data_IF_216030011189
#
_entry.id   IF_216030011189
#
_cell.length_a   1.000
_cell.length_b   1.000
_cell.length_c   1.000
_cell.angle_alpha   90.00
_cell.angle_beta   90.00
_cell.angle_gamma   90.00
#
_symmetry.space_group_name_H-M   'P 1'
#
loop_
_entity.id
_entity.type
_entity.pdbx_description
1 polymer ?
#
# COMPACT_ATOMS: atom_id res chain seq x y z
N UNK A 1 9.35 88.55 39.44
CA UNK A 1 9.97 88.86 38.56
C UNK A 1 10.40 87.34 38.10
N UNK A 2 9.84 87.09 36.62
CA UNK A 2 10.58 86.06 36.48
C UNK A 2 10.97 84.68 37.03
N UNK A 3 10.83 83.30 36.53
CA UNK A 3 10.88 81.97 36.83
C UNK A 3 11.99 80.96 35.60
N UNK A 4 11.84 79.81 36.02
CA UNK A 4 12.38 78.88 35.35
C UNK A 4 13.78 77.80 35.71
N UNK A 5 14.08 76.97 36.24
CA UNK A 5 13.63 75.70 34.87
C UNK A 5 15.49 75.46 34.65
N UNK A 6 15.98 74.46 35.02
CA UNK A 6 15.72 73.04 34.12
C UNK A 6 17.12 72.43 34.41
N UNK A 7 17.38 70.69 34.27
CA UNK A 7 17.64 69.92 34.80
C UNK A 7 19.11 68.91 34.52
N UNK A 8 19.30 68.17 34.94
CA UNK A 8 20.26 66.87 35.20
C UNK A 8 20.48 66.47 33.28
N UNK A 9 21.65 65.97 33.39
CA UNK A 9 22.04 65.16 32.63
C UNK A 9 22.42 63.67 32.77
N UNK A 10 22.17 62.63 32.54
CA UNK A 10 22.04 61.54 32.76
C UNK A 10 23.51 60.96 32.94
N UNK A 11 23.70 59.61 34.02
CA UNK A 11 24.65 58.74 34.23
C UNK A 11 23.86 57.29 33.34
N UNK A 12 25.34 56.62 32.60
CA UNK A 12 24.43 54.74 32.25
C UNK A 12 24.90 54.96 31.04
N UNK A 13 25.91 54.16 30.57
CA UNK A 13 26.00 53.03 30.62
C UNK A 13 25.82 51.86 30.01
N UNK A 14 25.78 51.58 28.80
CA UNK A 14 24.94 50.47 27.73
C UNK A 14 26.46 49.94 27.11
N UNK A 15 27.41 49.24 27.51
CA UNK A 15 28.24 48.63 26.58
C UNK A 15 27.72 46.73 26.60
N UNK A 16 26.75 45.99 25.80
CA UNK A 16 25.78 44.58 25.89
C UNK A 16 27.18 44.06 24.88
N UNK A 17 28.28 42.62 25.35
CA UNK A 17 28.61 42.64 24.13
C UNK A 17 27.66 41.12 23.84
N UNK A 18 27.69 41.02 22.29
CA UNK A 18 27.08 40.16 21.94
C UNK A 18 28.02 38.81 22.17
N UNK A 19 26.96 37.52 22.29
CA UNK A 19 27.05 36.47 21.97
C UNK A 19 27.25 35.53 21.00
N UNK A 20 28.25 34.75 20.20
CA UNK A 20 28.19 34.25 18.97
C UNK A 20 27.24 33.37 19.32
N UNK A 21 26.19 33.06 18.63
CA UNK A 21 25.91 31.71 18.33
C UNK A 21 26.44 30.94 17.96
N UNK A 22 26.87 29.59 17.93
CA UNK A 22 27.71 28.51 17.24
C UNK A 22 25.96 27.86 16.93
N UNK A 23 25.82 27.86 15.41
CA UNK A 23 24.89 27.19 14.81
C UNK A 23 25.70 25.48 14.62
N UNK A 24 25.27 24.68 15.68
CA UNK A 24 25.27 23.23 15.34
C UNK A 24 24.31 22.93 13.60
N UNK A 25 25.29 22.85 13.06
CA UNK A 25 24.26 22.39 11.98
C UNK A 25 25.00 20.75 12.15
N UNK A 26 24.23 20.25 12.72
CA UNK A 26 23.63 18.73 12.37
C UNK A 26 23.94 18.14 11.50
N UNK A 27 24.11 17.06 10.89
CA UNK A 27 23.72 16.01 9.86
C UNK A 27 22.26 16.06 9.54
N UNK A 28 21.66 16.66 8.51
CA UNK A 28 19.91 16.55 8.16
C UNK A 28 20.11 15.18 7.77
N UNK A 29 19.19 14.05 8.77
CA UNK A 29 18.81 12.76 8.74
C UNK A 29 17.74 13.01 7.85
N UNK A 30 18.36 12.52 6.25
CA UNK A 30 17.24 12.66 4.87
C UNK A 30 16.21 11.39 5.40
N UNK A 31 14.93 12.32 5.47
CA UNK A 31 14.03 11.13 5.82
C UNK A 31 13.91 10.00 4.67
N UNK A 32 13.94 8.47 5.33
CA UNK A 32 14.11 7.18 4.49
C UNK A 32 13.19 8.02 2.84
N UNK A 33 14.02 7.41 1.70
CA UNK A 33 13.24 7.68 0.48
C UNK A 33 12.05 6.64 0.41
N UNK A 34 11.08 6.53 0.39
CA UNK A 34 9.75 6.06 0.28
C UNK A 34 10.22 4.93 -1.22
N UNK A 35 10.29 3.68 -1.02
CA UNK A 35 10.72 3.39 -2.39
C UNK A 35 9.21 3.35 -3.17
N UNK A 36 9.57 3.61 -4.10
CA UNK A 36 7.67 3.88 -5.17
C UNK A 36 7.14 2.20 -4.79
N UNK A 37 5.80 2.57 -4.21
CA UNK A 37 4.79 1.73 -4.20
C UNK A 37 4.74 1.44 -5.12
N UNK A 38 4.53 0.02 -6.08
CA UNK A 38 4.34 -0.06 -7.61
C UNK A 38 3.10 -1.53 -7.60
N UNK A 39 2.26 -0.88 -7.75
CA UNK A 39 1.11 -1.92 -7.79
C UNK A 39 0.37 -1.38 -8.79
N UNK A 40 0.09 -2.71 -10.05
CA UNK A 40 -0.75 -2.71 -11.21
C UNK A 40 -2.14 -3.40 -11.08
N UNK A 41 -2.82 -3.90 -12.00
CA UNK A 41 -3.78 -4.55 -12.06
C UNK A 41 -4.42 -4.27 -13.73
N UNK A 42 -4.86 -5.13 -14.15
CA UNK A 42 -5.47 -5.23 -15.18
C UNK A 42 -6.67 -6.09 -15.27
N UNK A 43 -7.96 -6.23 -16.24
CA UNK A 43 -8.60 -6.96 -16.28
C UNK A 43 -8.77 -7.65 -17.52
N UNK A 44 -8.99 -8.58 -17.97
CA UNK A 44 -8.69 -9.06 -19.11
C UNK A 44 -8.11 -8.27 -20.35
N UNK A 45 -6.86 -8.04 -19.63
CA UNK A 45 -5.49 -7.26 -20.59
C UNK A 45 -6.08 -5.91 -20.37
N UNK A 46 -6.78 -5.06 -19.97
CA UNK A 46 -7.13 -3.93 -20.00
C UNK A 46 -6.65 -3.26 -18.33
N UNK A 47 -6.06 -2.05 -18.69
CA UNK A 47 -5.52 -1.67 -16.92
C UNK A 47 -6.40 -1.16 -16.49
N UNK A 48 -6.45 -1.27 -15.20
CA UNK A 48 -7.52 -0.69 -14.44
C UNK A 48 -6.68 0.02 -12.96
N UNK A 49 -7.36 1.66 -13.16
CA UNK A 49 -6.21 2.13 -11.91
C UNK A 49 -6.27 2.07 -10.99
N UNK A 50 -5.58 1.42 -10.02
CA UNK A 50 -5.21 1.28 -8.71
C UNK A 50 -4.72 2.27 -7.95
N UNK A 51 -5.67 2.58 -5.96
CA UNK A 51 -5.41 2.96 -5.11
C UNK A 51 -4.00 2.77 -4.76
N UNK A 52 -2.75 3.19 -4.54
CA UNK A 52 -1.79 2.80 -4.38
C UNK A 52 -1.66 3.17 -2.72
N UNK A 53 -2.47 3.73 -2.21
CA UNK A 53 -1.94 4.48 -1.04
C UNK A 53 -3.06 3.16 0.08
N UNK A 54 -4.22 3.09 -0.55
CA UNK A 54 -4.80 1.53 0.04
C UNK A 54 -5.21 0.92 -0.18
N UNK A 55 -4.07 0.53 -1.32
CA UNK A 55 -3.86 -1.72 -1.32
C UNK A 55 -2.91 -1.65 -0.53
N UNK A 56 -2.95 -2.74 -0.24
CA UNK A 56 -2.18 -3.47 0.79
C UNK A 56 -1.60 -4.76 0.46
N UNK A 57 -0.29 -5.33 0.78
CA UNK A 57 0.28 -6.67 1.20
C UNK A 57 0.56 -6.77 2.33
N UNK A 58 -0.37 -7.89 3.10
CA UNK A 58 0.01 -8.24 4.19
C UNK A 58 0.40 -10.01 4.44
N UNK A 59 1.13 -10.38 5.36
CA UNK A 59 1.66 -11.69 5.87
C UNK A 59 1.53 -12.28 6.76
N UNK A 60 0.79 -13.08 6.95
CA UNK A 60 0.17 -13.35 8.40
C UNK A 60 0.96 -14.30 9.16
N UNK A 61 1.37 -14.62 10.42
CA UNK A 61 2.34 -14.70 11.17
C UNK A 61 1.41 -16.10 11.93
N UNK A 62 1.98 -16.77 11.96
CA UNK A 62 1.61 -18.28 12.71
C UNK A 62 1.67 -19.63 11.83
N UNK A 63 0.82 -20.23 12.27
CA UNK A 63 0.92 -22.07 11.15
C UNK A 63 -0.35 -21.38 10.14
N UNK A 64 0.47 -21.96 9.12
CA UNK A 64 -0.45 -22.17 7.82
C UNK A 64 -0.07 -20.83 6.94
N UNK A 65 0.89 -19.70 7.05
CA UNK A 65 0.96 -18.12 7.04
C UNK A 65 0.49 -18.01 5.54
N UNK A 66 -0.62 -16.87 5.64
CA UNK A 66 -1.37 -16.08 4.51
C UNK A 66 -0.79 -14.96 4.10
N UNK A 67 -0.20 -15.25 2.72
CA UNK A 67 -0.31 -13.89 1.98
C UNK A 67 -1.35 -13.26 1.20
N UNK A 68 -1.97 -12.26 1.63
CA UNK A 68 -2.97 -11.17 1.24
C UNK A 68 -2.42 -10.21 0.32
N UNK A 69 -3.19 -10.26 -1.10
CA UNK A 69 -2.44 -8.96 -1.75
C UNK A 69 -4.13 -8.38 -1.96
N UNK A 70 -4.37 -7.20 -1.38
CA UNK A 70 -5.93 -6.24 -1.53
C UNK A 70 -5.78 -5.31 -2.41
N UNK A 71 -6.04 -5.06 -3.19
CA UNK A 71 -5.93 -4.21 -4.23
C UNK A 71 -7.42 -2.95 -4.71
N UNK A 72 -7.37 -2.21 -4.32
CA UNK A 72 -8.36 -1.32 -4.20
C UNK A 72 -8.47 -0.23 -5.67
N UNK A 73 -9.74 -0.22 -6.05
CA UNK A 73 -9.51 0.33 -7.22
C UNK A 73 -9.92 1.91 -7.46
N UNK A 74 -9.17 2.92 -7.77
CA UNK A 74 -9.25 4.11 -7.33
C UNK A 74 -10.25 4.99 -7.91
N UNK A 75 -11.36 4.62 -9.26
CA UNK A 75 -12.06 4.84 -9.95
C UNK A 75 -13.58 4.24 -9.13
N UNK A 76 -13.02 3.24 -8.43
CA UNK A 76 -14.46 2.84 -7.54
C UNK A 76 -13.79 2.37 -6.06
N UNK A 77 -13.55 3.32 -4.63
CA UNK A 77 -12.73 3.14 -3.71
C UNK A 77 -13.57 2.52 -2.58
N UNK A 78 -14.87 2.79 -3.08
CA UNK A 78 -16.12 1.98 -2.14
C UNK A 78 -16.83 0.50 -2.55
N UNK A 79 -16.20 0.10 -3.96
CA UNK A 79 -16.44 -0.80 -4.59
C UNK A 79 -15.49 -2.07 -3.81
N UNK A 80 -15.90 -3.31 -3.37
CA UNK A 80 -15.05 -4.08 -2.75
C UNK A 80 -13.66 -4.52 -3.97
N UNK A 81 -12.58 -4.66 -3.73
CA UNK A 81 -11.34 -4.40 -4.02
C UNK A 81 -11.03 -5.77 -4.37
N UNK A 82 -10.31 -6.14 -5.15
CA UNK A 82 -9.67 -7.91 -6.04
C UNK A 82 -8.43 -8.12 -4.43
N UNK A 83 -9.32 -8.89 -3.36
CA UNK A 83 -8.36 -9.66 -2.51
C UNK A 83 -7.79 -11.06 -3.19
N UNK A 84 -6.91 -11.39 -2.96
CA UNK A 84 -5.88 -12.96 -3.12
C UNK A 84 -4.83 -13.31 -2.50
N UNK A 85 -5.79 -14.15 -1.89
CA UNK A 85 -5.06 -15.12 -0.95
C UNK A 85 -4.08 -16.34 -1.47
N UNK A 86 -2.87 -16.84 -0.82
CA UNK A 86 -1.89 -17.54 -0.56
C UNK A 86 -2.01 -17.94 0.53
N UNK A 87 -2.20 -19.28 0.56
CA UNK A 87 -2.06 -20.24 1.61
C UNK A 87 -0.13 -20.66 1.84
N UNK A 88 0.15 -21.04 2.99
CA UNK A 88 1.74 -21.39 3.00
C UNK A 88 2.41 -21.12 2.61
N UNK A 89 2.55 -19.02 2.55
CA UNK A 89 3.33 -18.24 1.94
C UNK A 89 4.34 -18.40 2.69
N UNK A 90 5.72 -18.72 2.04
CA UNK A 90 7.25 -18.52 2.70
C UNK A 90 7.73 -17.31 1.85
N UNK A 91 8.72 -16.27 3.24
CA UNK A 91 9.40 -15.18 1.96
C UNK A 91 9.99 -15.20 0.92
N UNK A 92 10.33 -16.16 -0.01
CA UNK A 92 11.24 -16.84 -0.65
C UNK A 92 10.98 -16.40 -2.40
N UNK A 93 11.82 -15.94 -2.69
CA UNK A 93 11.27 -16.26 -4.62
C UNK A 93 10.69 -17.70 -4.93
N UNK A 94 8.95 -17.44 -5.47
CA UNK A 94 8.81 -18.72 -5.75
C UNK A 94 6.88 -18.58 -6.78
N UNK A 95 6.79 -19.94 -7.21
CA UNK A 95 5.48 -19.57 -7.37
C UNK A 95 4.93 -20.54 -6.26
N UNK A 96 3.31 -19.27 -6.00
CA UNK A 96 2.54 -19.72 -4.81
C UNK A 96 0.85 -20.02 -6.26
N UNK A 97 0.56 -20.97 -5.66
CA UNK A 97 -0.65 -21.51 -6.03
C UNK A 97 -1.50 -20.09 -4.75
N UNK A 98 -2.40 -19.94 -6.12
CA UNK A 98 -3.96 -19.63 -5.51
C UNK A 98 -4.76 -19.95 -5.07
N UNK A 99 -5.04 -19.44 -3.69
CA UNK A 99 -5.96 -20.18 -2.48
C UNK A 99 -7.40 -19.87 -3.41
N UNK A 100 -7.87 -18.39 -3.00
CA UNK A 100 -9.41 -18.00 -3.35
C UNK A 100 -8.82 -16.42 -3.45
N UNK A 101 -10.07 -16.16 -4.37
CA UNK A 101 -10.11 -14.14 -4.40
C UNK A 101 -11.02 -13.85 -3.25
N UNK A 102 -10.40 -12.85 -2.37
CA UNK A 102 -11.54 -12.56 -1.33
C UNK A 102 -12.09 -10.87 -2.04
N UNK A 103 -13.19 -10.63 -0.92
CA UNK A 103 -13.35 -9.07 -1.40
C UNK A 103 -12.82 -8.12 -0.22
N UNK A 104 -12.83 -7.10 -0.04
CA UNK A 104 -11.52 -5.98 0.49
C UNK A 104 -12.81 -5.86 2.03
N UNK A 105 -13.34 -6.81 2.69
CA UNK A 105 -13.75 -7.02 3.70
C UNK A 105 -14.18 -8.55 4.73
N UNK A 106 -13.84 -8.72 5.33
CA UNK A 106 -13.57 -10.40 5.52
C UNK A 106 -15.04 -10.95 6.29
N UNK A 107 -15.27 -11.04 4.99
CA UNK A 107 -16.76 -12.16 4.87
C UNK A 107 -17.31 -13.08 3.44
N UNK A 108 -16.99 -11.74 2.35
CA UNK A 108 -17.51 -12.13 1.02
C UNK A 108 -16.22 -12.07 0.07
N UNK A 109 -16.98 -13.36 -1.30
CA UNK A 109 -15.49 -13.29 -2.19
C UNK A 109 -15.34 -12.56 -3.27
N UNK A 110 -15.91 -11.57 -3.15
CA UNK A 110 -16.41 -10.90 -4.92
C UNK A 110 -15.30 -9.55 -5.06
N UNK A 111 -15.40 -9.54 -6.42
CA UNK A 111 -14.58 -8.74 -7.43
C UNK A 111 -15.89 -8.05 -7.87
N UNK A 112 -15.98 -6.49 -8.33
CA UNK A 112 -17.22 -6.05 -8.67
C UNK A 112 -16.85 -5.27 -10.14
N UNK A 113 -17.22 -6.18 -11.51
CA UNK A 113 -17.03 -5.86 -12.77
C UNK A 113 -17.94 -5.25 -12.98
N UNK A 114 -18.10 -3.83 -13.38
CA UNK A 114 -19.24 -2.93 -13.68
C UNK A 114 -20.72 -3.60 -12.91
N UNK A 115 -21.79 -4.00 -13.25
CA UNK A 115 -23.27 -4.29 -12.51
C UNK A 115 -22.73 -6.05 -12.20
N UNK A 116 -21.61 -6.62 -12.46
CA UNK A 116 -21.31 -8.37 -11.84
C UNK A 116 -20.64 -8.40 -10.89
N UNK A 117 -20.47 -9.20 -10.52
CA UNK A 117 -19.68 -9.66 -9.20
C UNK A 117 -18.55 -10.91 -9.95
N UNK A 118 -17.74 -11.36 -9.40
CA UNK A 118 -16.79 -12.19 -10.45
C UNK A 118 -16.18 -13.04 -8.71
N UNK A 119 -16.03 -14.02 -9.09
CA UNK A 119 -15.62 -15.21 -7.97
C UNK A 119 -14.80 -15.95 -8.00
N UNK A 120 -13.98 -16.41 -7.57
CA UNK A 120 -12.95 -17.93 -8.21
C UNK A 120 -13.66 -19.21 -7.55
N UNK A 121 -14.67 -19.04 -6.77
CA UNK A 121 -15.35 -20.28 -6.10
C UNK A 121 -16.30 -20.56 -7.48
N UNK A 122 -16.96 -19.65 -7.89
CA UNK A 122 -17.96 -19.93 -9.05
C UNK A 122 -17.20 -20.15 -10.07
N UNK A 123 -16.34 -20.22 -10.65
CA UNK A 123 -15.42 -21.29 -11.58
C UNK A 123 -14.99 -22.54 -11.42
N UNK A 124 -15.57 -23.22 -10.44
CA UNK A 124 -15.47 -24.61 -10.26
C UNK A 124 -14.03 -25.17 -10.08
N UNK A 125 -13.64 -24.61 -10.50
CA UNK A 125 -11.70 -24.99 -9.77
C UNK A 125 -11.23 -23.34 -9.78
N UNK A 126 -10.39 -23.38 -9.34
CA UNK A 126 -9.89 -22.27 -8.50
C UNK A 126 -8.60 -21.83 -9.42
N UNK A 127 -8.06 -21.20 -10.99
CA UNK A 127 -7.40 -20.81 -11.74
C UNK A 127 -6.39 -19.56 -11.25
N UNK A 128 -5.39 -19.61 -10.74
CA UNK A 128 -4.20 -18.84 -10.88
C UNK A 128 -2.98 -18.96 -9.85
N UNK A 129 -1.85 -18.31 -10.20
CA UNK A 129 -1.10 -18.24 -9.32
C UNK A 129 -0.51 -16.49 -8.74
N UNK A 130 0.64 -16.82 -7.82
CA UNK A 130 1.21 -15.22 -7.24
C UNK A 130 2.60 -15.88 -7.71
N UNK A 131 3.51 -15.21 -8.21
CA UNK A 131 4.80 -15.46 -8.64
C UNK A 131 5.62 -14.19 -8.01
N UNK A 132 6.58 -14.74 -6.67
CA UNK A 132 7.64 -13.68 -6.14
C UNK A 132 8.47 -14.04 -6.80
N UNK A 133 9.38 -12.81 -7.34
CA UNK A 133 10.68 -13.02 -8.42
C UNK A 133 11.73 -12.69 -7.16
N UNK A 134 11.37 -11.68 -5.78
CA UNK A 134 12.60 -11.07 -5.07
C UNK A 134 11.81 -10.61 -3.68
N UNK A 135 12.51 -10.81 -2.68
CA UNK A 135 11.79 -10.88 -1.42
C UNK A 135 13.53 -9.87 -0.76
N UNK A 136 12.73 -8.84 -0.44
CA UNK A 136 13.80 -8.17 0.67
C UNK A 136 13.26 -7.70 2.17
N UNK A 137 13.61 -8.73 2.32
CA UNK A 137 13.28 -9.34 4.06
C UNK A 137 13.61 -8.47 5.54
N UNK A 138 14.86 -7.40 4.72
CA UNK A 138 15.39 -6.10 5.54
C UNK A 138 14.67 -5.23 5.73
N UNK A 139 13.75 -4.62 4.66
CA UNK A 139 13.25 -3.94 3.79
C UNK A 139 11.28 -4.49 3.93
N UNK A 140 11.18 -5.50 3.92
CA UNK A 140 9.86 -5.95 4.09
C UNK A 140 9.56 -5.61 2.89
N UNK A 141 10.21 -5.69 1.63
CA UNK A 141 9.81 -5.72 0.39
C UNK A 141 9.37 -6.69 -0.53
N UNK A 142 8.13 -7.27 -1.02
CA UNK A 142 7.69 -8.21 -2.46
C UNK A 142 7.99 -8.09 -3.66
N UNK A 143 8.68 -8.41 -4.26
CA UNK A 143 8.54 -8.03 -5.95
C UNK A 143 7.79 -9.63 -6.59
N UNK A 144 7.13 -8.96 -7.52
CA UNK A 144 6.34 -9.87 -8.25
C UNK A 144 5.13 -9.64 -9.34
N UNK A 145 4.37 -10.97 -9.27
CA UNK A 145 3.34 -10.83 -10.34
C UNK A 145 2.62 -11.60 -9.87
N UNK A 146 1.04 -11.65 -10.00
CA UNK A 146 -0.18 -12.19 -10.15
C UNK A 146 -1.18 -12.45 -11.20
N UNK A 147 -1.85 -14.24 -11.23
CA UNK A 147 -3.02 -13.93 -11.92
C UNK A 147 -3.90 -14.78 -11.82
N UNK A 148 -4.99 -14.30 -11.69
CA UNK A 148 -5.79 -14.91 -10.97
C UNK A 148 -7.69 -15.06 -11.96
N UNK A 149 -8.36 -15.77 -11.98
CA UNK A 149 -9.76 -15.92 -12.80
C UNK A 149 -10.46 -16.11 -11.80
N UNK A 150 -11.37 -15.00 -12.07
CA UNK A 150 -12.85 -15.11 -11.70
C UNK A 150 -13.85 -15.60 -12.40
N UNK A 151 -15.25 -16.16 -12.55
CA UNK A 151 -16.66 -16.29 -12.81
C UNK A 151 -17.54 -15.54 -12.35
N UNK A 152 -18.43 -14.72 -13.57
CA UNK A 152 -19.49 -14.12 -12.90
C UNK A 152 -20.56 -15.09 -12.40
N UNK A 153 -21.08 -14.66 -10.95
CA UNK A 153 -21.69 -15.35 -10.14
C UNK A 153 -23.44 -15.18 -10.76
N UNK A 154 -23.00 -14.20 -11.21
CA UNK A 154 -24.78 -13.92 -11.84
C UNK A 154 -24.75 -14.21 -12.80
N UNK A 155 -24.11 -15.46 -13.14
CA UNK A 155 -24.20 -16.25 -14.77
C UNK A 155 -23.85 -17.82 -14.39
N UNK A 156 -24.27 -18.92 -15.35
CA UNK A 156 -24.53 -20.56 -15.07
C UNK A 156 -23.37 -20.99 -14.61
N UNK A 157 -23.22 -22.08 -14.13
CA UNK A 157 -21.49 -22.45 -13.29
C UNK A 157 -20.21 -22.18 -14.69
N UNK A 158 -21.09 -21.95 -15.94
CA UNK A 158 -19.92 -21.63 -17.02
C UNK A 158 -19.43 -20.55 -17.43
N UNK A 159 -20.09 -19.52 -16.69
CA UNK A 159 -20.87 -18.26 -17.05
C UNK A 159 -19.22 -17.54 -17.45
N UNK A 160 -19.06 -16.15 -17.99
CA UNK A 160 -18.10 -15.06 -18.25
C UNK A 160 -17.11 -15.03 -17.44
N UNK A 161 -16.12 -15.41 -17.69
CA UNK A 161 -14.78 -15.41 -17.14
C UNK A 161 -13.76 -13.98 -17.10
N UNK A 162 -12.92 -13.95 -15.96
CA UNK A 162 -12.85 -12.58 -15.75
C UNK A 162 -11.27 -12.80 -15.24
N UNK A 163 -9.78 -12.53 -16.50
CA UNK A 163 -9.17 -12.67 -15.81
C UNK A 163 -8.05 -11.18 -15.55
N UNK A 164 -7.65 -11.22 -14.25
CA UNK A 164 -7.20 -10.71 -13.51
C UNK A 164 -5.20 -10.52 -12.99
N UNK A 165 -4.65 -9.71 -13.45
CA UNK A 165 -3.59 -9.85 -13.69
C UNK A 165 -2.64 -8.87 -13.23
N UNK A 166 -1.21 -8.86 -12.81
CA UNK A 166 -1.05 -7.58 -11.91
C UNK A 166 0.54 -8.13 -11.51
N UNK A 167 1.32 -6.23 -11.60
CA UNK A 167 2.69 -6.44 -10.70
C UNK A 167 2.79 -5.65 -9.18
N UNK A 168 3.34 -6.28 -8.76
CA UNK A 168 3.72 -5.41 -7.31
C UNK A 168 4.70 -5.22 -7.32
N UNK A 169 5.42 -4.51 -6.36
CA UNK A 169 6.45 -3.96 -5.86
C UNK A 169 6.63 -3.01 -4.46
N UNK A 170 6.64 -3.68 -3.58
CA UNK A 170 5.85 -2.75 -2.37
C UNK A 170 6.28 -2.96 -1.12
N UNK A 171 6.38 -2.85 -0.05
CA UNK A 171 6.57 -3.22 1.50
C UNK A 171 5.37 -4.09 1.71
N UNK A 172 5.31 -5.45 2.30
CA UNK A 172 4.46 -6.09 3.13
C UNK A 172 4.37 -5.85 4.51
N UNK A 173 2.99 -6.09 5.35
CA UNK A 173 2.89 -5.64 6.59
C UNK A 173 2.72 -7.39 7.06
N UNK A 174 3.31 -7.29 8.20
CA UNK A 174 3.18 -8.85 9.20
C UNK A 174 1.75 -8.07 9.87
N UNK A 175 0.72 -9.52 10.06
CA UNK A 175 -0.53 -9.53 10.56
C UNK A 175 -0.47 -10.50 11.71
#
# INVERSE_FOLDING_TARGET
>A
MNPLRRPRVPFLLGLLPLLPLLALTGPASRPPQALPHRLTLKLNGAPVPVDTAYSRIEVSQGAGKVLTLNLIRRDAPDDPGLTILVDEFKPVPAVYRFKEILSAHVTEATYRVGSEVAESQACGVNQGEVRVTAVDTKRQILTGTFRAVGCSTNAPRSGKKYTFEGSFRCAYELR
#
